data_IF_854035371423
#
_entry.id   IF_854035371423
#
_cell.length_a   1.000
_cell.length_b   1.000
_cell.length_c   1.000
_cell.angle_alpha   90.00
_cell.angle_beta   90.00
_cell.angle_gamma   90.00
#
_symmetry.space_group_name_H-M   'P 1'
#
loop_
_entity.id
_entity.type
_entity.pdbx_description
1 polymer ?
#
# COMPACT_ATOMS: atom_id res chain seq x y z
N UNK A 1 -8.33 17.10 6.41
CA UNK A 1 -8.25 16.24 5.24
C UNK A 1 -9.42 15.22 5.13
N UNK A 2 -9.76 14.35 4.53
CA UNK A 2 -11.32 13.53 4.17
C UNK A 2 -10.90 12.61 4.43
N UNK A 3 -9.29 12.08 3.97
CA UNK A 3 -8.44 10.74 4.07
C UNK A 3 -7.39 11.08 4.66
N UNK A 4 -6.88 11.41 6.04
CA UNK A 4 -5.70 11.93 6.54
C UNK A 4 -4.92 10.89 5.95
N UNK A 5 -3.05 11.05 5.49
CA UNK A 5 -2.55 10.07 5.40
C UNK A 5 -1.01 10.47 5.78
N UNK A 6 -0.02 9.34 5.84
CA UNK A 6 1.52 9.65 6.23
C UNK A 6 2.02 8.67 5.56
N UNK A 7 3.36 9.21 5.19
CA UNK A 7 4.15 8.67 4.19
C UNK A 7 5.43 8.32 5.47
N UNK A 8 5.66 7.18 5.42
CA UNK A 8 6.95 7.03 6.55
C UNK A 8 8.05 6.01 5.68
N UNK A 9 9.10 6.80 6.06
CA UNK A 9 10.81 5.73 5.07
C UNK A 9 11.15 5.16 6.25
N UNK A 10 10.59 3.71 5.90
CA UNK A 10 12.20 2.82 7.08
C UNK A 10 13.42 2.37 6.38
N UNK A 11 14.27 3.13 7.07
CA UNK A 11 15.23 2.44 6.86
C UNK A 11 16.30 1.33 7.68
N UNK A 12 16.71 0.32 7.31
CA UNK A 12 17.01 -0.90 7.95
C UNK A 12 18.66 -1.05 7.72
N UNK A 13 19.44 -1.04 8.64
CA UNK A 13 21.12 -1.99 8.08
C UNK A 13 21.24 -3.69 8.07
N UNK A 14 21.36 -4.20 7.37
CA UNK A 14 21.37 -5.45 6.92
C UNK A 14 22.28 -6.41 7.81
N UNK A 15 22.06 -7.14 8.87
CA UNK A 15 22.76 -8.39 9.01
C UNK A 15 23.34 -9.26 8.77
N UNK A 16 22.45 -9.76 7.85
CA UNK A 16 22.85 -11.36 7.22
C UNK A 16 22.45 -10.91 5.55
N UNK A 17 23.20 -11.76 4.61
CA UNK A 17 22.67 -11.09 3.48
C UNK A 17 21.09 -11.26 3.14
N UNK A 18 20.34 -10.74 2.28
CA UNK A 18 19.19 -9.99 2.25
C UNK A 18 18.78 -10.22 0.79
N UNK A 19 18.01 -11.33 0.11
CA UNK A 19 17.35 -11.21 -0.84
C UNK A 19 15.64 -10.70 -1.17
N UNK A 20 15.36 -10.49 -2.39
CA UNK A 20 14.67 -9.74 -2.32
C UNK A 20 13.80 -9.97 -3.89
N UNK A 21 12.90 -10.66 -4.32
CA UNK A 21 12.39 -10.92 -5.76
C UNK A 21 12.32 -9.75 -6.73
N UNK A 22 12.08 -9.77 -7.50
CA UNK A 22 11.65 -8.63 -8.82
C UNK A 22 10.86 -7.66 -7.93
N UNK A 23 9.62 -8.12 -7.71
CA UNK A 23 8.55 -7.47 -6.99
C UNK A 23 8.75 -7.58 -4.88
N UNK A 24 9.25 -7.01 -4.59
CA UNK A 24 8.88 -7.06 -3.03
C UNK A 24 8.52 -7.13 -2.44
N UNK A 25 7.02 -6.41 -2.81
CA UNK A 25 5.89 -5.81 -2.26
C UNK A 25 4.58 -7.06 -1.28
N UNK A 26 4.69 -7.89 -2.56
CA UNK A 26 4.37 -9.05 -1.35
C UNK A 26 4.84 -10.01 -0.52
N UNK A 27 6.45 -9.68 -0.36
CA UNK A 27 7.53 -10.47 0.59
C UNK A 27 7.42 -9.76 1.66
N UNK A 28 7.46 -8.18 1.53
CA UNK A 28 7.01 -7.37 2.55
C UNK A 28 6.22 -7.57 3.57
N UNK A 29 5.01 -7.53 2.76
CA UNK A 29 3.49 -7.44 3.14
C UNK A 29 3.30 -8.59 3.96
N UNK A 30 3.70 -9.93 3.46
CA UNK A 30 3.71 -11.32 4.33
C UNK A 30 5.22 -11.24 5.35
N UNK A 31 5.28 -10.82 5.37
CA UNK A 31 6.53 -10.72 6.45
C UNK A 31 6.02 -9.11 7.44
N UNK A 32 5.68 -8.77 7.43
CA UNK A 32 4.88 -7.30 8.12
C UNK A 32 3.51 -7.65 8.96
N UNK A 33 2.59 -8.33 7.79
CA UNK A 33 1.20 -9.42 8.29
C UNK A 33 1.75 -10.12 9.03
N UNK A 34 2.70 -10.95 9.11
CA UNK A 34 3.13 -12.27 10.04
C UNK A 34 3.74 -11.59 11.37
N UNK A 35 4.61 -10.60 11.69
CA UNK A 35 5.16 -9.76 12.25
C UNK A 35 4.14 -9.35 13.09
N UNK A 36 2.96 -8.83 12.44
CA UNK A 36 2.14 -7.86 13.23
C UNK A 36 0.81 -8.95 14.06
N UNK A 37 1.10 -9.88 12.96
CA UNK A 37 -0.38 -10.79 13.96
C UNK A 37 0.33 -11.93 14.88
N UNK A 38 1.77 -11.59 15.12
CA UNK A 38 2.38 -12.19 16.58
C UNK A 38 2.25 -11.39 17.62
N UNK A 39 2.46 -10.12 17.38
CA UNK A 39 2.44 -9.09 18.07
C UNK A 39 1.00 -8.79 18.67
N UNK A 40 0.21 -8.54 17.85
CA UNK A 40 -1.29 -8.28 17.99
C UNK A 40 -2.55 -9.00 18.34
N UNK A 41 -2.33 -10.45 17.80
CA UNK A 41 -3.54 -11.95 17.93
C UNK A 41 -3.30 -12.03 19.26
N UNK A 42 -4.33 -11.92 20.21
CA UNK A 42 -4.39 -12.22 21.37
C UNK A 42 -5.29 -13.30 21.14
N UNK A 43 -5.97 -14.23 20.70
CA UNK A 43 -6.96 -15.05 20.74
C UNK A 43 -6.03 -16.05 20.09
N UNK A 44 -4.97 -16.10 19.26
CA UNK A 44 -4.07 -17.49 18.42
C UNK A 44 -5.02 -18.19 17.94
N UNK A 45 -6.30 -18.12 17.04
CA UNK A 45 -7.32 -18.71 16.67
C UNK A 45 -6.75 -18.97 15.04
N UNK A 46 -7.15 -19.91 14.19
CA UNK A 46 -6.44 -19.79 13.00
C UNK A 46 -6.69 -19.00 12.10
N UNK A 47 -7.95 -18.69 12.24
CA UNK A 47 -8.61 -17.27 11.17
C UNK A 47 -8.76 -16.11 12.07
N UNK A 48 -9.17 -14.86 11.21
CA UNK A 48 -9.82 -13.84 11.71
C UNK A 48 -11.10 -14.37 12.20
N UNK A 49 -11.92 -14.79 11.12
CA UNK A 49 -13.31 -15.51 10.75
C UNK A 49 -13.91 -15.84 11.91
N UNK A 50 -15.03 -15.11 12.57
CA UNK A 50 -15.68 -15.50 13.84
C UNK A 50 -14.73 -15.25 14.88
N UNK A 51 -13.81 -14.20 15.08
CA UNK A 51 -12.93 -13.70 16.17
C UNK A 51 -14.12 -12.88 16.73
N UNK A 52 -14.08 -13.19 18.36
CA UNK A 52 -15.00 -12.07 18.81
C UNK A 52 -14.33 -10.53 18.87
N UNK A 53 -12.35 -11.07 18.70
CA UNK A 53 -12.12 -9.40 18.69
C UNK A 53 -11.93 -8.92 17.39
N UNK A 54 -12.71 -8.98 16.71
CA UNK A 54 -11.99 -8.78 15.14
C UNK A 54 -12.14 -7.54 14.86
N UNK A 55 -13.40 -6.60 15.76
CA UNK A 55 -13.74 -5.24 15.06
C UNK A 55 -12.94 -4.54 16.07
N UNK A 56 -11.81 -4.76 16.95
CA UNK A 56 -11.08 -4.27 18.29
C UNK A 56 -9.70 -4.51 17.98
N UNK A 57 -9.31 -5.75 17.12
CA UNK A 57 -7.59 -6.38 17.32
C UNK A 57 -6.92 -5.41 16.10
N UNK A 58 -5.98 -4.76 16.75
CA UNK A 58 -4.64 -4.50 15.58
C UNK A 58 -4.62 -5.10 14.50
N UNK A 59 -4.32 -6.43 14.74
CA UNK A 59 -4.07 -6.72 13.42
C UNK A 59 -5.29 -6.66 12.62
N UNK A 60 -6.40 -7.35 12.99
CA UNK A 60 -7.54 -7.18 11.88
C UNK A 60 -8.11 -5.50 11.53
N UNK A 61 -7.47 -4.69 12.11
CA UNK A 61 -7.83 -3.63 11.49
C UNK A 61 -7.27 -2.79 10.60
N UNK A 62 -6.16 -3.17 10.95
CA UNK A 62 -4.59 -2.64 9.87
C UNK A 62 -4.68 -3.41 8.76
N UNK A 63 -4.49 -5.06 8.92
CA UNK A 63 -4.13 -6.07 7.77
C UNK A 63 -5.11 -7.07 7.09
N UNK A 64 -6.48 -7.12 8.15
CA UNK A 64 -7.22 -8.00 7.63
C UNK A 64 -8.59 -6.69 7.26
N UNK A 65 -8.92 -5.75 7.79
CA UNK A 65 -9.99 -5.13 6.79
C UNK A 65 -11.30 -5.61 7.42
N UNK A 66 -11.96 -6.17 8.14
CA UNK A 66 -13.09 -6.81 8.14
C UNK A 66 -13.77 -6.25 7.46
N UNK A 67 -14.89 -6.50 6.54
CA UNK A 67 -16.26 -5.85 6.00
C UNK A 67 -17.20 -5.71 7.37
N UNK A 68 -17.94 -4.03 6.79
CA UNK A 68 -19.23 -3.79 8.08
C UNK A 68 -20.00 -5.21 8.37
N UNK A 69 -20.52 -4.69 9.46
CA UNK A 69 -21.80 -6.32 9.76
C UNK A 69 -22.80 -6.11 8.99
N UNK A 70 -23.60 -5.13 8.74
CA UNK A 70 -24.48 -4.28 7.64
C UNK A 70 -24.16 -4.53 6.16
N UNK A 71 -24.70 -5.27 5.44
CA UNK A 71 -24.70 -5.12 3.81
C UNK A 71 -24.35 -3.28 3.48
N UNK A 72 -23.56 -2.95 2.98
CA UNK A 72 -23.32 -1.92 1.61
C UNK A 72 -24.29 -1.71 1.04
N UNK A 73 -24.81 -0.17 1.07
CA UNK A 73 -25.73 0.04 -0.18
C UNK A 73 -25.14 0.24 -1.46
N UNK A 74 -23.86 0.10 -1.77
CA UNK A 74 -23.24 -0.13 -3.25
C UNK A 74 -22.69 -1.41 -3.64
N UNK A 75 -22.13 -2.15 -2.52
CA UNK A 75 -21.64 -3.41 -3.60
C UNK A 75 -21.68 -4.17 -1.97
N UNK A 76 -21.74 -5.85 -2.72
CA UNK A 76 -21.43 -6.87 -1.09
C UNK A 76 -19.99 -6.79 -1.61
N UNK A 77 -19.31 -6.47 -0.27
CA UNK A 77 -17.96 -6.67 -0.13
C UNK A 77 -17.43 -8.13 0.46
N UNK A 78 -16.39 -8.72 -0.16
CA UNK A 78 -15.78 -9.73 0.09
C UNK A 78 -14.33 -9.36 1.39
N UNK A 79 -13.76 -7.95 0.79
CA UNK A 79 -12.97 -7.28 1.59
C UNK A 79 -13.15 -5.61 1.61
N UNK A 80 -12.74 -5.10 2.67
CA UNK A 80 -12.43 -3.81 2.46
C UNK A 80 -10.88 -3.14 2.41
N UNK A 81 -10.83 -1.95 1.25
CA UNK A 81 -9.69 -1.69 1.06
C UNK A 81 -8.86 -1.67 2.51
N UNK A 82 -7.49 -2.59 2.37
CA UNK A 82 -6.63 -1.88 3.81
C UNK A 82 -6.07 -0.57 3.79
N UNK A 83 -6.60 -0.10 4.49
CA UNK A 83 -5.63 1.40 5.02
C UNK A 83 -3.80 1.67 4.86
N UNK A 84 -3.41 0.87 4.39
CA UNK A 84 -1.88 1.08 4.36
C UNK A 84 -1.46 0.66 2.39
N UNK A 85 -0.85 1.22 2.21
CA UNK A 85 0.03 1.26 1.45
C UNK A 85 1.91 0.78 1.55
N UNK A 86 2.21 -0.59 0.74
CA UNK A 86 3.83 -0.65 1.21
C UNK A 86 4.17 0.02 -0.39
N UNK A 87 5.59 0.69 -0.32
CA UNK A 87 5.95 0.74 -1.35
C UNK A 87 7.87 0.07 -1.35
N UNK A 88 7.60 -0.60 -2.38
CA UNK A 88 8.77 -1.66 -1.95
C UNK A 88 9.88 -1.35 -2.58
N UNK A 89 11.69 -1.55 -2.57
CA UNK A 89 12.35 -1.26 -3.34
C UNK A 89 12.10 -1.24 -4.61
N UNK A 90 13.11 -0.30 -5.69
CA UNK A 90 12.33 -0.37 -7.18
C UNK A 90 12.38 -1.82 -7.69
N UNK A 91 11.52 -2.14 -8.65
CA UNK A 91 12.09 -3.33 -9.33
C UNK A 91 12.95 -4.08 -10.07
N UNK A 92 13.14 -5.18 -9.39
CA UNK A 92 14.24 -5.72 -9.81
C UNK A 92 14.88 -6.84 -8.77
N UNK A 93 15.04 -8.22 -8.86
CA UNK A 93 15.51 -8.93 -7.87
C UNK A 93 16.90 -8.23 -7.84
N UNK A 94 17.24 -7.94 -6.07
CA UNK A 94 18.40 -7.08 -5.07
C UNK A 94 19.00 -8.35 -4.25
N UNK A 95 20.29 -8.40 -3.90
CA UNK A 95 20.52 -8.72 -2.70
C UNK A 95 21.29 -7.56 -1.94
N UNK A 96 20.85 -7.77 -0.82
CA UNK A 96 21.95 -6.56 0.26
C UNK A 96 23.01 -7.35 0.82
N UNK A 97 24.25 -7.26 1.15
CA UNK A 97 25.02 -8.06 2.03
C UNK A 97 25.45 -6.88 3.20
N UNK A 98 25.57 -7.61 4.11
CA UNK A 98 25.74 -7.37 5.69
C UNK A 98 26.61 -5.74 5.45
N UNK A 99 25.88 -4.93 6.22
CA UNK A 99 26.49 -3.01 6.35
C UNK A 99 25.50 -2.50 5.51
N UNK A 100 24.91 -3.41 4.53
CA UNK A 100 24.25 -2.42 3.26
C UNK A 100 22.77 -1.94 4.22
N UNK A 101 22.52 -0.86 3.58
CA UNK A 101 20.98 -0.06 4.17
C UNK A 101 20.04 -0.71 2.79
N UNK A 102 18.71 -1.42 3.59
CA UNK A 102 17.57 -1.54 2.87
C UNK A 102 16.54 0.02 2.83
N UNK A 103 16.28 0.36 2.36
CA UNK A 103 15.17 1.51 2.28
C UNK A 103 13.44 0.76 1.58
N UNK A 104 12.46 1.40 2.17
CA UNK A 104 11.34 1.06 1.59
C UNK A 104 10.18 1.81 2.19
N UNK A 105 9.28 2.85 2.01
CA UNK A 105 8.05 3.02 2.28
C UNK A 105 6.55 2.67 2.77
N UNK A 106 5.96 2.88 3.55
CA UNK A 106 4.13 2.75 3.91
C UNK A 106 3.69 3.78 3.74
N UNK A 107 2.59 3.87 3.46
CA UNK A 107 1.60 4.82 3.37
C UNK A 107 0.72 4.38 4.41
N UNK A 108 0.66 5.19 5.12
CA UNK A 108 -0.63 4.73 6.45
C UNK A 108 -1.64 5.72 5.62
N UNK A 109 -3.23 5.11 6.33
CA UNK A 109 -3.98 5.99 5.78
C UNK A 109 -5.49 5.78 6.77
N UNK A 110 -6.00 7.46 6.98
CA UNK A 110 -6.45 7.40 7.74
C UNK A 110 -6.68 6.75 9.77
N UNK A 111 -7.60 6.27 10.01
CA UNK A 111 -7.10 5.82 11.79
C UNK A 111 -6.03 5.22 11.90
N UNK A 112 -5.51 4.27 10.55
CA UNK A 112 -4.26 3.42 10.33
C UNK A 112 -2.97 4.50 11.23
N UNK A 113 -3.04 5.29 11.24
CA UNK A 113 -1.63 6.18 11.27
C UNK A 113 -1.88 6.13 12.82
N UNK A 114 -2.96 6.10 13.71
CA UNK A 114 -3.03 5.86 15.03
C UNK A 114 -1.99 4.32 15.33
N UNK A 115 -1.64 3.62 15.28
CA UNK A 115 -1.32 2.48 15.08
C UNK A 115 0.56 2.39 14.39
N UNK A 116 0.45 3.68 14.15
CA UNK A 116 2.11 3.47 14.20
C UNK A 116 3.49 3.08 15.16
N UNK A 117 2.98 3.29 16.08
CA UNK A 117 3.81 2.68 16.96
C UNK A 117 3.91 1.21 17.04
N UNK A 118 2.87 0.53 16.88
CA UNK A 118 2.26 -0.99 16.32
C UNK A 118 3.10 -1.09 15.33
N UNK A 119 3.05 -0.28 14.43
CA UNK A 119 3.49 -0.96 12.97
C UNK A 119 5.32 -0.99 13.07
N UNK A 120 5.67 0.32 13.52
CA UNK A 120 6.78 0.48 13.53
C UNK A 120 7.55 -0.79 14.37
N UNK A 121 6.89 -1.04 15.60
CA UNK A 121 7.59 -2.44 16.07
C UNK A 121 7.39 -3.89 15.24
N UNK A 122 5.91 -3.82 14.28
CA UNK A 122 5.92 -5.10 13.61
C UNK A 122 7.29 -5.28 12.67
N UNK A 123 7.46 -3.94 12.14
CA UNK A 123 8.72 -4.33 11.45
C UNK A 123 10.32 -4.52 12.13
N UNK A 124 10.19 -3.64 12.65
CA UNK A 124 11.32 -4.25 13.70
C UNK A 124 11.57 -5.82 14.07
N UNK A 125 10.74 -6.54 14.80
CA UNK A 125 9.77 -7.77 14.60
C UNK A 125 10.38 -9.20 13.17
N UNK A 126 9.73 -8.22 12.20
CA UNK A 126 9.87 -8.86 10.86
C UNK A 126 11.04 -8.77 10.39
N UNK A 127 12.31 -7.55 10.42
CA UNK A 127 13.40 -7.56 10.04
C UNK A 127 14.23 -8.31 10.85
N UNK A 128 13.77 -8.39 12.00
CA UNK A 128 14.96 -9.17 12.78
C UNK A 128 14.78 -10.41 12.40
N UNK A 129 13.58 -11.03 12.75
CA UNK A 129 13.12 -12.32 12.14
C UNK A 129 13.60 -13.25 10.95
N UNK A 130 13.68 -12.14 10.01
CA UNK A 130 13.85 -13.02 8.44
C UNK A 130 12.62 -12.35 7.69
N UNK A 131 13.47 -11.73 6.29
CA UNK A 131 12.39 -11.62 5.57
C UNK A 131 13.19 -12.16 3.82
N UNK A 132 12.31 -12.76 3.25
CA UNK A 132 12.31 -13.36 1.67
C UNK A 132 13.25 -14.84 2.09
N UNK A 133 13.30 -15.15 0.93
CA UNK A 133 13.51 -16.42 0.34
C UNK A 133 15.11 -17.38 1.86
N UNK A 134 15.94 -16.16 1.27
CA UNK A 134 17.10 -16.43 2.19
C UNK A 134 16.69 -16.25 3.84
N UNK A 135 15.99 -15.57 4.30
CA UNK A 135 15.55 -15.33 5.71
C UNK A 135 16.64 -14.18 6.49
N UNK A 136 16.97 -13.60 5.64
CA UNK A 136 18.02 -12.37 5.63
C UNK A 136 17.04 -11.41 6.75
N UNK A 137 18.13 -11.20 7.19
CA UNK A 137 18.23 -10.33 8.75
C UNK A 137 18.22 -8.84 8.74
N UNK A 138 17.79 -7.86 9.26
CA UNK A 138 17.93 -6.58 9.35
C UNK A 138 17.73 -5.61 10.52
N UNK A 139 18.21 -4.53 11.23
CA UNK A 139 18.02 -4.05 12.13
C UNK A 139 17.17 -2.71 11.86
N UNK A 140 16.02 -2.16 12.25
CA UNK A 140 15.16 -0.66 11.78
C UNK A 140 16.33 0.09 12.30
N UNK A 141 16.60 1.03 11.83
CA UNK A 141 17.55 2.10 12.36
C UNK A 141 16.17 3.66 12.93
N UNK A 142 15.92 3.48 11.76
CA UNK A 142 14.99 5.07 11.52
C UNK A 142 13.57 4.55 10.98
N UNK A 143 12.96 5.41 11.46
CA UNK A 143 11.64 5.66 10.30
C UNK A 143 10.95 7.28 10.50
N UNK A 144 11.12 7.49 9.04
CA UNK A 144 11.02 8.87 9.12
C UNK A 144 9.87 9.71 8.07
N UNK A 145 9.50 10.70 8.03
CA UNK A 145 8.39 11.15 7.35
C UNK A 145 9.17 12.24 6.86
N UNK A 146 8.41 12.96 5.37
CA UNK A 146 8.82 13.90 4.94
C UNK A 146 10.09 13.86 3.99
N UNK A 147 10.58 15.58 3.46
CA UNK A 147 11.53 15.38 2.21
C UNK A 147 13.17 15.31 3.37
N UNK A 148 14.00 15.12 2.64
CA UNK A 148 15.20 15.77 2.79
C UNK A 148 15.74 16.86 4.06
N UNK A 149 14.76 18.47 3.49
CA UNK A 149 15.11 19.18 3.94
C UNK A 149 14.23 19.64 5.21
N UNK A 150 12.47 18.84 4.93
CA UNK A 150 12.17 18.97 5.99
C UNK A 150 11.40 17.31 7.12
N UNK A 151 12.39 16.82 7.23
CA UNK A 151 11.93 15.30 7.70
C UNK A 151 12.27 15.36 9.45
N UNK A 152 10.35 14.40 9.40
CA UNK A 152 9.80 14.43 10.88
C UNK A 152 10.30 13.18 11.14
N UNK A 153 11.36 12.65 12.63
CA UNK A 153 11.56 11.57 13.23
C UNK A 153 10.56 11.32 13.56
N UNK A 154 10.14 9.57 13.04
CA UNK A 154 9.40 8.91 13.34
C UNK A 154 9.77 8.41 14.87
N UNK A 155 10.95 7.22 14.43
CA UNK A 155 11.30 6.26 14.98
C UNK A 155 12.98 6.37 15.11
N UNK A 156 13.89 6.21 16.12
CA UNK A 156 15.17 5.93 16.51
C UNK A 156 15.91 4.89 17.26
N UNK A 157 16.23 4.09 16.33
CA UNK A 157 17.19 2.68 17.44
C UNK A 157 17.88 3.95 18.31
N UNK A 158 18.63 4.47 18.08
CA UNK A 158 19.59 5.12 19.38
C UNK A 158 18.95 5.54 20.76
N UNK A 159 17.79 5.93 20.17
CA UNK A 159 16.97 6.39 21.68
C UNK A 159 15.43 5.92 22.25
N UNK A 160 15.15 4.80 21.07
CA UNK A 160 14.01 4.20 20.96
C UNK A 160 12.51 4.67 20.98
N UNK A 161 12.77 5.76 20.96
CA UNK A 161 11.49 7.37 21.13
C UNK A 161 10.62 6.81 19.60
N UNK A 162 9.35 6.97 19.92
CA UNK A 162 8.23 6.83 18.80
C UNK A 162 7.70 8.01 19.03
N UNK A 163 8.15 8.78 17.85
CA UNK A 163 6.91 10.00 18.14
C UNK A 163 5.73 9.38 16.84
N UNK A 164 4.49 10.66 17.33
CA UNK A 164 3.27 10.28 16.04
C UNK A 164 3.48 11.02 14.81
N UNK A 165 3.36 10.11 14.21
CA UNK A 165 3.61 10.92 12.15
C UNK A 165 2.76 11.85 12.23
N UNK A 166 2.89 13.11 11.45
CA UNK A 166 2.32 13.85 10.95
C UNK A 166 0.86 13.81 9.73
N UNK A 167 0.12 14.32 10.32
CA UNK A 167 -0.67 14.13 9.03
C UNK A 167 -0.49 14.87 7.76
N UNK A 168 0.02 14.28 6.49
CA UNK A 168 0.02 15.25 5.39
C UNK A 168 -1.24 15.52 4.49
N UNK A 169 -1.32 16.01 4.03
CA UNK A 169 -2.63 16.75 3.51
C UNK A 169 -2.21 17.04 1.68
N UNK A 170 -3.02 16.44 0.50
CA UNK A 170 -2.52 17.38 -0.47
C UNK A 170 -2.80 18.61 -0.67
N UNK A 171 -1.95 19.49 -1.09
CA UNK A 171 -1.84 20.74 -1.32
C UNK A 171 -2.61 20.66 -1.94
N UNK A 172 -3.71 21.88 -1.89
CA UNK A 172 -4.04 22.54 -3.25
C UNK A 172 -2.89 22.54 -4.83
N UNK A 173 -3.53 22.13 -5.61
CA UNK A 173 -2.75 22.70 -6.83
C UNK A 173 -3.22 22.87 -8.14
N UNK A 174 -2.85 23.88 -8.41
CA UNK A 174 -3.74 24.14 -10.11
C UNK A 174 -3.05 22.55 -10.91
N UNK A 175 -4.43 21.98 -11.49
CA UNK A 175 -3.57 20.81 -11.96
C UNK A 175 -3.44 21.80 -13.35
N UNK A 176 -2.33 20.51 -13.95
CA UNK A 176 -1.58 21.27 -14.93
C UNK A 176 -2.74 20.44 -15.94
N UNK A 177 -2.76 20.84 -17.31
CA UNK A 177 -3.25 20.11 -18.79
C UNK A 177 -2.40 19.03 -19.28
N UNK A 178 -1.21 18.52 -19.07
CA UNK A 178 -0.69 17.79 -19.07
C UNK A 178 -0.04 17.08 -17.34
N UNK A 179 -0.15 15.46 -17.61
CA UNK A 179 -0.19 14.64 -16.30
C UNK A 179 0.61 13.21 -16.73
N UNK A 180 1.90 12.86 -16.63
CA UNK A 180 2.28 11.94 -16.74
C UNK A 180 2.26 10.90 -15.18
N UNK A 181 1.96 9.44 -15.26
CA UNK A 181 2.10 8.80 -14.19
C UNK A 181 3.07 7.32 -14.73
N UNK A 182 3.86 7.41 -13.23
CA UNK A 182 5.18 6.35 -13.59
C UNK A 182 4.75 5.62 -12.88
N UNK A 183 4.72 4.08 -13.18
CA UNK A 183 3.84 2.95 -12.65
C UNK A 183 5.18 2.24 -12.81
N UNK A 184 5.87 2.50 -11.28
CA UNK A 184 7.02 1.56 -10.53
C UNK A 184 6.93 0.73 -10.31
N UNK A 185 5.44 0.29 -9.96
CA UNK A 185 5.20 -1.17 -9.31
C UNK A 185 3.89 -1.36 -10.41
N UNK A 186 3.69 -2.63 -10.76
CA UNK A 186 2.67 -2.76 -11.59
C UNK A 186 1.29 -2.85 -10.93
N UNK A 187 0.59 -2.02 -12.18
CA UNK A 187 -0.92 -1.50 -12.14
C UNK A 187 -1.83 -2.52 -12.59
N UNK A 188 -2.63 -3.40 -11.95
CA UNK A 188 -3.66 -4.14 -12.58
C UNK A 188 -4.89 -3.48 -12.47
N UNK A 189 -5.74 -3.15 -13.33
CA UNK A 189 -6.99 -2.91 -13.45
C UNK A 189 -7.82 -4.21 -14.18
N UNK A 190 -8.72 -4.17 -13.99
CA UNK A 190 -9.60 -5.70 -13.45
C UNK A 190 -11.10 -5.15 -14.32
N UNK A 191 -11.33 -5.80 -15.68
CA UNK A 191 -12.81 -5.76 -15.71
C UNK A 191 -13.45 -7.54 -16.04
N UNK A 192 -14.92 -7.50 -15.19
CA UNK A 192 -15.20 -9.07 -15.28
C UNK A 192 -14.40 -10.12 -14.29
N UNK A 193 -13.78 -9.69 -14.00
CA UNK A 193 -12.66 -10.47 -13.16
C UNK A 193 -11.28 -10.74 -13.62
N UNK A 194 -10.66 -10.17 -15.19
CA UNK A 194 -9.51 -10.59 -15.75
C UNK A 194 -8.72 -9.65 -15.65
N UNK A 195 -7.93 -9.16 -15.43
CA UNK A 195 -7.00 -8.41 -15.60
C UNK A 195 -6.71 -7.57 -17.06
N UNK A 196 -6.47 -6.43 -16.87
CA UNK A 196 -6.66 -5.74 -18.76
C UNK A 196 -5.38 -5.40 -18.86
N UNK A 197 -4.62 -5.89 -20.71
CA UNK A 197 -3.28 -5.26 -20.99
C UNK A 197 -3.66 -3.76 -21.33
N UNK A 198 -2.45 -3.54 -21.68
CA UNK A 198 -1.83 -2.10 -22.03
C UNK A 198 -3.34 -1.41 -23.24
N UNK A 199 -3.97 -2.60 -23.82
CA UNK A 199 -4.74 -2.34 -25.39
C UNK A 199 -6.06 -1.73 -24.69
N UNK A 200 -6.19 -2.55 -23.52
CA UNK A 200 -7.42 -2.52 -22.90
C UNK A 200 -8.04 -1.43 -21.67
N UNK A 201 -6.62 -0.72 -21.01
CA UNK A 201 -6.52 0.32 -20.32
C UNK A 201 -7.25 1.63 -21.26
N UNK A 202 -7.97 2.56 -20.05
CA UNK A 202 -8.05 3.88 -20.83
C UNK A 202 -8.07 4.80 -19.68
N UNK A 203 -8.10 6.10 -19.66
CA UNK A 203 -7.92 7.16 -18.17
C UNK A 203 -9.58 6.92 -17.78
N UNK A 204 -10.89 6.79 -18.36
CA UNK A 204 -11.98 6.79 -18.19
C UNK A 204 -11.68 5.44 -16.55
N UNK A 205 -11.28 4.18 -16.97
CA UNK A 205 -11.21 3.02 -16.35
C UNK A 205 -10.00 3.61 -14.80
N UNK A 206 -9.24 3.91 -14.57
CA UNK A 206 -8.07 4.13 -14.06
C UNK A 206 -8.76 5.20 -13.23
N UNK A 207 -9.50 6.30 -13.53
CA UNK A 207 -10.38 7.35 -12.77
C UNK A 207 -11.27 6.89 -11.81
N UNK A 208 -11.72 5.94 -12.77
CA UNK A 208 -12.88 5.56 -11.70
C UNK A 208 -12.84 4.44 -10.72
N UNK A 209 -11.33 3.62 -11.55
CA UNK A 209 -10.78 2.59 -10.33
C UNK A 209 -10.07 3.65 -9.13
N UNK A 210 -9.62 4.88 -9.34
CA UNK A 210 -8.85 5.67 -8.32
C UNK A 210 -10.05 6.28 -7.15
N UNK A 211 -11.43 6.88 -8.04
CA UNK A 211 -12.21 7.23 -7.14
C UNK A 211 -12.67 6.44 -6.27
N UNK A 212 -13.10 5.26 -6.77
CA UNK A 212 -14.08 4.38 -5.73
C UNK A 212 -12.72 3.84 -4.57
N UNK A 213 -11.39 3.28 -4.58
CA UNK A 213 -10.82 3.07 -4.29
C UNK A 213 -10.86 4.30 -2.96
N UNK A 214 -10.62 5.42 -3.56
CA UNK A 214 -10.47 6.50 -2.42
C UNK A 214 -11.45 6.81 -1.69
N UNK A 215 -13.19 6.85 -2.64
CA UNK A 215 -14.14 6.47 -1.49
C UNK A 215 -14.36 5.20 -0.80
N UNK A 216 -13.70 4.12 -0.99
CA UNK A 216 -14.02 3.34 0.34
C UNK A 216 -12.87 3.44 1.19
N UNK A 217 -11.73 3.90 1.57
CA UNK A 217 -10.57 3.98 1.93
C UNK A 217 -10.98 5.15 3.12
N UNK A 218 -11.56 6.42 2.62
CA UNK A 218 -12.12 7.57 3.21
C UNK A 218 -13.48 6.85 3.94
N UNK A 219 -14.24 6.42 3.23
CA UNK A 219 -15.74 5.63 4.22
C UNK A 219 -15.37 5.05 5.36
N UNK A 220 -14.31 3.77 4.95
CA UNK A 220 -14.19 2.77 5.78
C UNK A 220 -12.85 3.17 6.99
N UNK A 221 -11.98 3.95 7.02
CA UNK A 221 -10.69 4.50 7.72
C UNK A 221 -10.61 6.31 7.66
N UNK A 222 -11.22 6.85 6.90
CA UNK A 222 -11.18 8.32 7.36
C UNK A 222 -12.47 9.18 7.77
N UNK A 223 -12.78 10.24 7.19
CA UNK A 223 -13.98 11.27 7.71
C UNK A 223 -15.08 10.90 6.70
N UNK A 224 -15.61 9.51 6.30
CA UNK A 224 -16.57 9.80 5.20
C UNK A 224 -16.41 9.35 3.54
N UNK A 225 -17.37 9.19 3.17
CA UNK A 225 -17.06 8.95 1.54
C UNK A 225 -16.91 10.42 0.95
N UNK A 226 -15.99 10.69 -0.14
CA UNK A 226 -15.93 12.21 -0.72
C UNK A 226 -17.02 12.46 -1.76
N UNK A 227 -18.35 11.81 -1.85
CA UNK A 227 -19.34 11.71 -2.66
C UNK A 227 -19.19 12.49 -3.89
N UNK A 228 -17.85 11.77 -4.43
CA UNK A 228 -17.99 11.64 -6.21
C UNK A 228 -19.01 11.17 -7.15
N UNK A 229 -19.25 12.45 -8.15
CA UNK A 229 -19.99 11.89 -9.27
C UNK A 229 -18.89 11.62 -10.00
N UNK A 230 -19.54 10.07 -10.05
CA UNK A 230 -18.71 8.77 -10.98
C UNK A 230 -19.41 9.36 -12.26
N UNK A 231 -20.13 10.00 -12.65
CA UNK A 231 -21.08 10.18 -14.08
C UNK A 231 -20.38 11.40 -14.81
N UNK A 232 -19.95 12.42 -13.57
CA UNK A 232 -19.19 13.78 -14.46
C UNK A 232 -17.63 13.36 -14.29
N UNK A 233 -16.85 12.34 -13.08
CA UNK A 233 -15.79 12.19 -13.46
C UNK A 233 -15.45 11.50 -15.05
N UNK A 234 -16.56 10.05 -15.05
CA UNK A 234 -15.97 9.37 -16.08
C UNK A 234 -16.26 10.21 -17.64
N UNK A 235 -17.43 11.40 -17.78
CA UNK A 235 -17.15 12.01 -18.57
C UNK A 235 -16.06 13.46 -18.83
N UNK A 236 -15.73 13.35 -17.88
CA UNK A 236 -14.12 14.24 -18.08
C UNK A 236 -13.14 13.26 -18.51
N UNK A 237 -13.06 12.42 -18.07
CA UNK A 237 -11.76 11.37 -17.98
C UNK A 237 -12.36 10.67 -19.69
N UNK A 238 -13.16 10.63 -19.87
CA UNK A 238 -13.61 10.59 -21.62
C UNK A 238 -13.00 11.48 -22.76
N UNK A 239 -12.81 12.78 -22.08
CA UNK A 239 -12.21 13.90 -22.66
C UNK A 239 -10.95 14.14 -23.05
N UNK A 240 -10.05 13.11 -22.24
CA UNK A 240 -8.69 13.54 -22.19
C UNK A 240 -8.06 12.87 -23.44
N UNK A 241 -7.21 13.00 -23.90
CA UNK A 241 -6.13 12.62 -24.72
C UNK A 241 -5.22 12.00 -23.87
N UNK A 242 -4.41 10.56 -24.59
CA UNK A 242 -3.74 10.01 -23.71
C UNK A 242 -2.30 9.32 -24.32
N UNK A 243 -1.71 9.11 -24.04
CA UNK A 243 -0.13 8.26 -24.50
C UNK A 243 0.14 7.34 -23.18
N UNK A 244 0.58 6.20 -23.63
CA UNK A 244 0.72 5.20 -23.46
C UNK A 244 2.29 4.37 -23.34
N UNK A 245 2.92 4.24 -22.67
CA UNK A 245 3.81 3.44 -22.92
C UNK A 245 4.16 1.93 -21.60
N UNK A 246 3.32 1.38 -22.06
CA UNK A 246 3.07 0.34 -20.90
C UNK A 246 3.27 -0.55 -21.58
N UNK A 247 4.08 -1.29 -20.75
CA UNK A 247 4.22 -3.11 -21.15
C UNK A 247 3.80 -4.16 -19.50
N UNK A 248 3.26 -5.35 -19.71
CA UNK A 248 3.00 -5.84 -18.94
C UNK A 248 4.43 -6.83 -18.26
N UNK A 249 4.23 -6.81 -17.26
CA UNK A 249 5.19 -7.64 -15.95
C UNK A 249 4.19 -8.50 -15.59
N UNK A 250 4.87 -9.96 -15.66
CA UNK A 250 4.28 -10.93 -14.80
C UNK A 250 5.34 -11.04 -12.97
N UNK A 251 4.72 -11.47 -12.17
CA UNK A 251 5.30 -11.93 -11.50
C UNK A 251 4.99 -13.72 -10.26
N UNK A 252 5.31 -14.09 -9.90
CA UNK A 252 4.57 -14.74 -8.75
C UNK A 252 4.74 -14.60 -7.52
N UNK A 253 3.92 -15.01 -7.11
CA UNK A 253 3.36 -14.96 -5.23
C UNK A 253 3.10 -15.88 -4.87
N UNK A 254 3.73 -16.60 -3.64
CA UNK A 254 3.57 -17.42 -2.86
C UNK A 254 2.39 -16.74 -2.09
N UNK A 255 1.76 -17.85 -1.77
CA UNK A 255 0.66 -17.68 -0.85
C UNK A 255 1.10 -18.60 0.17
N UNK A 256 1.52 -18.29 1.64
CA UNK A 256 1.58 -19.04 2.64
C UNK A 256 0.30 -20.11 3.54
N UNK A 257 -0.48 -19.12 3.02
CA UNK A 257 -2.44 -19.43 3.32
C UNK A 257 -2.45 -20.50 2.77
N UNK A 258 -2.18 -20.94 1.41
CA UNK A 258 -3.18 -21.79 0.47
C UNK A 258 -1.86 -22.31 -0.31
N UNK A 259 -0.76 -22.21 0.48
CA UNK A 259 0.80 -23.10 -0.45
C UNK A 259 0.83 -23.21 -1.90
N UNK A 260 0.30 -22.21 -2.34
CA UNK A 260 0.32 -22.31 -3.73
C UNK A 260 0.73 -20.84 -4.40
N UNK A 261 1.38 -21.50 -6.03
CA UNK A 261 2.46 -19.79 -6.29
C UNK A 261 1.28 -19.52 -7.34
N UNK A 262 0.70 -18.07 -7.06
CA UNK A 262 0.21 -17.50 -8.20
C UNK A 262 0.47 -16.69 -9.16
N UNK A 263 0.37 -17.26 -10.60
CA UNK A 263 1.12 -15.82 -11.16
C UNK A 263 0.02 -14.80 -11.51
N UNK A 264 0.73 -13.51 -11.41
CA UNK A 264 0.28 -12.09 -11.21
C UNK A 264 0.66 -11.53 -12.07
N UNK A 265 0.01 -10.27 -12.79
CA UNK A 265 0.62 -9.61 -14.03
C UNK A 265 0.14 -8.31 -14.01
N UNK A 266 0.45 -7.35 -14.23
CA UNK A 266 -0.10 -6.14 -14.40
C UNK A 266 1.33 -5.05 -15.25
N UNK A 267 0.63 -4.02 -15.46
CA UNK A 267 1.28 -2.99 -16.41
C UNK A 267 2.66 -2.13 -15.60
N UNK A 268 3.70 -1.82 -16.50
CA UNK A 268 4.39 -0.73 -15.78
C UNK A 268 4.92 0.18 -17.00
N UNK A 269 5.45 1.33 -16.29
CA UNK A 269 5.96 2.24 -17.64
C UNK A 269 4.80 3.82 -17.47
N UNK A 270 4.99 4.22 -18.20
CA UNK A 270 4.69 5.47 -18.73
C UNK A 270 3.11 5.68 -19.25
N UNK A 271 2.02 6.62 -19.01
CA UNK A 271 0.87 7.03 -19.01
C UNK A 271 0.67 8.73 -18.75
N UNK A 272 0.52 8.99 -20.02
CA UNK A 272 0.60 10.48 -20.16
C UNK A 272 -0.85 11.17 -20.63
N UNK A 273 -1.58 11.55 -19.48
CA UNK A 273 -3.23 12.25 -19.32
C UNK A 273 -3.18 13.86 -20.11
N UNK A 274 -3.55 14.19 -21.01
CA UNK A 274 -3.50 15.59 -21.32
C UNK A 274 -5.03 15.70 -21.81
N UNK A 275 -5.59 17.47 -21.21
CA UNK A 275 -6.59 18.04 -20.95
C UNK A 275 -6.73 18.97 -20.06
N UNK A 276 -8.23 18.86 -19.24
CA UNK A 276 -8.39 19.71 -18.53
C UNK A 276 -8.65 18.57 -17.07
N UNK A 277 -7.64 18.59 -16.07
CA UNK A 277 -7.32 17.84 -15.19
C UNK A 277 -7.85 18.13 -13.75
N UNK A 278 -8.93 19.28 -13.55
CA UNK A 278 -9.33 20.29 -12.77
C UNK A 278 -10.63 19.60 -11.91
N UNK A 279 -11.06 18.83 -12.32
CA UNK A 279 -12.09 17.67 -11.65
C UNK A 279 -11.16 16.37 -11.30
N UNK A 280 -10.35 16.05 -12.08
CA UNK A 280 -9.82 14.47 -11.89
C UNK A 280 -8.46 14.52 -10.66
#
# INVERSE_FOLDING_TARGET
PMLPHARLRFQAVVDTPLRLPDYAGSTLRGAFGGALRRIACMTHIPTCTGCPLLRTCPYAVVFESAPPAEGHSLQKFSEVPRPYVIEPPAWGAREWQPGETLEFNMVLLGRTIEQAPLIVLAWQRALAQGIGPSDGRAQLLRVTQGCATCEHRVFDASDRTIQAPQLESVPPCNPPTTTTLHFHTPLRLQANGHALGAERVDARRLILALARRISLLAEFHGNGAPGFDFAALAKDAEALTETRKLSWRDWSRRSSRQQQTMALGGLVGEWTLNGDLSRI
#
